data_IF_484146667110
#
_entry.id   IF_484146667110
#
_cell.length_a   1.000
_cell.length_b   1.000
_cell.length_c   1.000
_cell.angle_alpha   90.00
_cell.angle_beta   90.00
_cell.angle_gamma   90.00
#
_symmetry.space_group_name_H-M   'P 1'
#
loop_
_entity.id
_entity.type
_entity.pdbx_description
1 polymer ?
#
# COMPACT_ATOMS: atom_id res chain seq x y z
N UNK A 1 0.22 -5.25 18.14
CA UNK A 1 -0.77 -5.80 16.61
C UNK A 1 0.15 -5.85 15.63
N UNK A 2 0.27 -4.61 15.16
CA UNK A 2 0.89 -5.02 13.17
C UNK A 2 2.41 -5.44 13.48
N UNK A 3 2.95 -5.29 14.17
CA UNK A 3 4.71 -6.27 13.52
C UNK A 3 4.39 -7.56 14.14
N UNK A 4 2.89 -7.98 13.90
CA UNK A 4 2.87 -9.20 13.81
C UNK A 4 2.17 -9.99 13.11
N UNK A 5 1.26 -9.11 12.21
CA UNK A 5 0.79 -9.30 10.56
C UNK A 5 1.67 -9.02 10.06
N UNK A 6 2.86 -8.28 10.23
CA UNK A 6 4.09 -8.19 8.82
C UNK A 6 4.62 -9.10 9.07
N UNK A 7 5.43 -10.31 10.22
CA UNK A 7 6.03 -10.93 10.19
C UNK A 7 5.32 -12.17 9.98
N UNK A 8 4.00 -12.37 9.88
CA UNK A 8 3.43 -12.95 9.41
C UNK A 8 3.58 -13.27 7.81
N UNK A 9 2.66 -12.00 7.37
CA UNK A 9 2.94 -11.76 6.45
C UNK A 9 4.39 -12.23 5.15
N UNK A 10 5.26 -11.84 5.83
CA UNK A 10 6.40 -12.16 5.55
C UNK A 10 7.04 -14.04 5.04
N UNK A 11 6.59 -14.18 6.65
CA UNK A 11 6.56 -15.48 6.69
C UNK A 11 5.52 -16.95 5.50
N UNK A 12 4.71 -16.39 5.50
CA UNK A 12 3.63 -16.82 4.33
C UNK A 12 4.19 -16.45 2.79
N UNK A 13 4.82 -15.15 3.00
CA UNK A 13 5.31 -15.29 1.33
C UNK A 13 6.59 -15.78 1.47
N UNK A 14 7.65 -16.15 2.09
CA UNK A 14 8.97 -17.01 2.30
C UNK A 14 8.34 -18.19 2.32
N UNK A 15 7.49 -19.25 2.54
CA UNK A 15 7.20 -20.57 2.37
C UNK A 15 6.37 -20.56 0.82
N UNK A 16 5.86 -19.75 0.43
CA UNK A 16 4.84 -19.77 -0.89
C UNK A 16 6.21 -19.40 -2.01
N UNK A 17 7.46 -19.09 -1.61
CA UNK A 17 8.50 -18.41 -2.88
C UNK A 17 7.56 -16.95 -3.22
N UNK A 18 7.51 -16.30 -2.72
CA UNK A 18 6.81 -14.66 -3.45
C UNK A 18 7.69 -14.07 -2.77
N UNK A 19 9.27 -13.72 -3.38
CA UNK A 19 9.99 -12.78 -3.12
C UNK A 19 9.69 -11.50 -3.80
N UNK A 20 10.02 -10.08 -3.09
CA UNK A 20 9.46 -8.60 -3.55
C UNK A 20 10.36 -8.26 -4.99
N UNK A 21 10.94 -9.15 -5.45
CA UNK A 21 11.91 -8.67 -6.60
C UNK A 21 11.04 -9.55 -7.73
N UNK A 22 10.23 -10.19 -7.84
CA UNK A 22 9.48 -10.90 -8.51
C UNK A 22 8.04 -10.77 -8.12
N UNK A 23 7.46 -10.41 -6.83
CA UNK A 23 5.99 -10.25 -6.89
C UNK A 23 6.05 -8.16 -6.06
N UNK A 24 5.01 -7.96 -7.09
CA UNK A 24 5.30 -6.66 -6.32
C UNK A 24 4.33 -6.57 -5.25
N UNK A 25 4.89 -5.55 -4.25
CA UNK A 25 4.53 -5.16 -2.91
C UNK A 25 3.72 -4.14 -2.82
N UNK A 26 2.37 -4.19 -2.08
CA UNK A 26 1.66 -2.98 -1.97
C UNK A 26 1.09 -3.14 -0.43
N UNK A 27 1.30 -1.87 0.38
CA UNK A 27 0.19 -1.34 1.22
C UNK A 27 -0.88 -0.63 0.63
N UNK A 28 -1.85 -1.41 1.11
CA UNK A 28 -3.40 -0.77 1.07
C UNK A 28 -4.26 0.31 2.61
N UNK A 29 -4.00 1.57 2.45
CA UNK A 29 -4.54 2.56 3.78
C UNK A 29 -5.74 2.72 3.48
N UNK A 30 -6.93 2.02 4.71
CA UNK A 30 -8.28 2.17 4.11
C UNK A 30 -8.90 3.39 5.24
N UNK A 31 -7.53 3.82 5.93
CA UNK A 31 -8.42 5.02 6.49
C UNK A 31 -7.21 5.66 6.70
N UNK A 32 -7.68 7.18 7.02
CA UNK A 32 -6.24 8.43 7.75
C UNK A 32 -6.21 7.77 9.17
N UNK A 33 -4.91 7.88 9.63
CA UNK A 33 -4.54 7.46 11.04
C UNK A 33 -5.29 8.46 12.08
N UNK A 34 -4.73 9.75 11.64
CA UNK A 34 -4.81 11.03 12.24
C UNK A 34 -7.26 11.63 12.30
N UNK A 35 -7.65 10.64 11.80
CA UNK A 35 -9.02 11.13 11.67
C UNK A 35 -10.00 9.37 12.49
N UNK A 36 -9.41 8.56 12.45
CA UNK A 36 -9.91 7.20 12.60
C UNK A 36 -9.33 6.90 14.47
N UNK A 37 -9.85 6.20 15.44
CA UNK A 37 -9.83 5.94 16.87
C UNK A 37 -8.04 4.85 15.97
N UNK A 38 -7.38 4.64 17.10
CA UNK A 38 -6.47 3.54 17.15
C UNK A 38 -7.03 2.32 16.84
N UNK A 39 -8.22 1.82 17.40
CA UNK A 39 -8.30 0.49 17.18
C UNK A 39 -9.27 0.36 15.62
N UNK A 40 -9.67 1.26 15.14
CA UNK A 40 -9.86 1.28 13.57
C UNK A 40 -9.00 1.09 13.10
N UNK A 41 -7.64 2.54 13.06
CA UNK A 41 -6.76 2.05 11.99
C UNK A 41 -6.48 0.69 10.82
N UNK A 42 -6.67 0.75 10.18
CA UNK A 42 -6.43 -0.67 8.70
C UNK A 42 -5.91 -0.36 8.25
N UNK A 43 -5.07 -0.86 7.36
CA UNK A 43 -4.27 -1.07 5.96
C UNK A 43 -4.15 -2.85 6.00
N UNK A 44 -3.77 -3.36 4.37
CA UNK A 44 -3.90 -4.81 4.35
C UNK A 44 -2.21 -4.48 3.90
N UNK A 45 -1.57 -5.53 3.90
CA UNK A 45 -0.57 -6.00 3.34
C UNK A 45 -0.60 -6.79 2.22
N UNK A 46 -0.03 -6.84 1.13
CA UNK A 46 -0.92 -7.19 -0.28
C UNK A 46 1.15 -7.77 -0.68
N UNK A 47 0.96 -8.57 -1.71
CA UNK A 47 1.76 -9.10 -2.67
C UNK A 47 0.82 -9.67 -3.93
N UNK A 48 1.54 -9.00 -5.17
CA UNK A 48 0.98 -9.51 -6.57
C UNK A 48 0.32 -10.73 -6.13
N UNK A 49 -0.60 -10.80 -6.99
CA UNK A 49 -0.95 -12.45 -7.27
C UNK A 49 -0.49 -13.56 -7.79
N UNK A 50 0.43 -14.35 -7.33
CA UNK A 50 1.27 -15.75 -8.16
C UNK A 50 -0.26 -16.09 -9.38
N UNK A 51 0.10 -16.91 -10.51
CA UNK A 51 -0.50 -17.23 -11.38
C UNK A 51 -0.21 -18.77 -11.16
N UNK A 52 0.57 -19.46 -10.29
CA UNK A 52 0.39 -20.92 -9.22
C UNK A 52 -0.53 -20.69 -8.50
N UNK A 53 -1.71 -21.68 -8.01
CA UNK A 53 -2.42 -21.57 -6.94
C UNK A 53 -1.38 -21.62 -5.26
N UNK A 54 -1.78 -20.96 -4.48
CA UNK A 54 -1.23 -20.78 -2.93
C UNK A 54 -2.52 -20.96 -2.37
N UNK A 55 -1.90 -22.08 -1.29
CA UNK A 55 -2.92 -21.89 0.15
C UNK A 55 -2.83 -20.03 0.89
N UNK A 56 -3.56 -19.69 0.82
CA UNK A 56 -4.23 -18.48 1.97
C UNK A 56 -4.76 -18.93 3.64
N UNK A 57 -3.71 -18.45 4.34
CA UNK A 57 -4.16 -17.98 6.00
C UNK A 57 -5.65 -17.54 5.90
N UNK A 58 -6.52 -18.22 7.38
CA UNK A 58 -7.57 -17.57 7.32
C UNK A 58 -8.01 -16.05 7.45
N UNK A 59 -7.06 -15.21 7.85
CA UNK A 59 -6.81 -13.97 7.57
C UNK A 59 -6.33 -13.06 6.33
N UNK A 60 -6.54 -14.02 5.08
CA UNK A 60 -5.79 -13.32 3.96
C UNK A 60 -6.57 -13.58 2.84
N UNK A 61 -6.95 -13.25 1.79
CA UNK A 61 -7.93 -12.81 1.03
C UNK A 61 -7.02 -12.36 -0.67
N UNK A 62 -7.65 -13.15 -1.42
CA UNK A 62 -7.72 -12.39 -2.76
C UNK A 62 -8.28 -11.40 -3.41
N UNK A 63 -8.25 -10.10 -3.67
CA UNK A 63 -8.39 -8.95 -3.99
C UNK A 63 -8.01 -7.90 -5.16
N UNK A 64 -8.79 -7.27 -6.16
CA UNK A 64 -8.39 -6.62 -7.26
C UNK A 64 -8.65 -5.14 -7.10
N UNK A 65 -7.56 -4.90 -7.71
CA UNK A 65 -7.22 -3.23 -8.00
C UNK A 65 -8.25 -2.67 -8.80
N UNK A 66 -9.06 -2.23 -8.91
CA UNK A 66 -10.02 -1.72 -10.10
C UNK A 66 -9.53 -0.98 -11.18
N UNK A 67 -10.25 -1.12 -12.32
CA UNK A 67 -9.97 -0.18 -13.42
C UNK A 67 -10.25 1.30 -13.24
N UNK A 68 -9.85 2.07 -13.18
CA UNK A 68 -9.92 3.59 -13.75
C UNK A 68 -8.71 4.42 -13.77
N UNK A 69 -9.47 6.08 -13.35
CA UNK A 69 -8.25 7.09 -13.72
C UNK A 69 -7.35 6.98 -11.92
N UNK A 70 -6.29 7.19 -11.77
CA UNK A 70 -5.73 7.44 -10.83
C UNK A 70 -5.06 8.71 -10.92
N UNK A 71 -5.07 9.27 -9.89
CA UNK A 71 -3.60 9.99 -9.52
C UNK A 71 -2.63 8.96 -8.77
N UNK A 72 -1.25 9.63 -9.39
CA UNK A 72 -0.16 8.88 -8.85
C UNK A 72 0.74 9.77 -8.49
N UNK A 73 1.89 9.63 -7.81
CA UNK A 73 2.77 10.27 -7.15
C UNK A 73 4.38 9.45 -6.71
N UNK A 74 5.59 9.37 -7.46
CA UNK A 74 6.36 8.94 -7.09
C UNK A 74 7.05 9.50 -5.76
N UNK A 75 7.54 8.67 -4.80
CA UNK A 75 7.98 9.28 -3.39
C UNK A 75 9.28 8.51 -3.44
N UNK A 76 10.71 9.23 -2.84
CA UNK A 76 11.75 8.36 -2.10
C UNK A 76 12.10 9.40 -0.60
N UNK A 77 12.04 8.21 0.21
CA UNK A 77 12.10 8.83 1.31
C UNK A 77 11.44 7.76 2.71
N UNK A 78 11.83 8.09 3.62
CA UNK A 78 11.09 7.69 4.60
C UNK A 78 9.72 7.43 4.99
N UNK A 79 9.22 6.62 6.05
CA UNK A 79 7.57 6.64 6.37
C UNK A 79 7.13 8.29 6.34
N UNK A 80 7.77 9.43 7.14
CA UNK A 80 7.24 10.32 7.38
C UNK A 80 7.12 11.28 5.89
N UNK A 81 8.12 11.54 4.80
CA UNK A 81 8.36 11.68 3.60
C UNK A 81 6.86 10.85 2.67
N UNK A 82 6.42 9.43 2.50
CA UNK A 82 5.56 8.60 2.55
C UNK A 82 4.68 9.35 3.22
N UNK A 83 3.96 9.38 4.28
CA UNK A 83 3.29 9.92 5.16
C UNK A 83 2.63 11.27 4.61
N UNK A 84 3.69 12.77 4.81
CA UNK A 84 3.46 13.61 4.09
C UNK A 84 2.64 13.58 2.36
N UNK A 85 3.34 12.55 1.57
CA UNK A 85 2.88 12.38 -0.10
C UNK A 85 1.43 11.81 -0.08
N UNK A 86 1.02 10.97 0.96
CA UNK A 86 -0.34 10.62 0.94
C UNK A 86 -1.08 11.49 1.36
N UNK A 87 -1.07 12.37 2.57
CA UNK A 87 -1.62 13.73 3.06
C UNK A 87 -1.89 14.36 1.25
N UNK A 88 -0.37 14.59 0.82
CA UNK A 88 -0.86 15.92 -0.24
C UNK A 88 -2.21 15.34 -1.43
N UNK A 89 -1.85 14.04 -1.75
CA UNK A 89 -2.71 13.52 -2.91
C UNK A 89 -3.75 12.98 -2.50
N UNK A 90 -3.93 12.72 -1.44
CA UNK A 90 -6.07 13.04 -0.84
C UNK A 90 -6.36 14.16 -0.32
N UNK A 91 -5.58 15.08 -0.40
CA UNK A 91 -5.93 16.36 0.20
C UNK A 91 -5.88 17.79 -1.33
N UNK A 92 -4.55 18.00 -1.06
CA UNK A 92 -4.12 19.16 -1.61
C UNK A 92 -4.45 19.13 -3.39
N UNK A 93 -4.12 17.96 -3.69
CA UNK A 93 -4.23 17.72 -5.26
C UNK A 93 -5.76 17.62 -5.69
N UNK A 94 -6.34 16.80 -5.03
CA UNK A 94 -7.77 16.94 -5.28
C UNK A 94 -8.16 18.37 -5.38
N UNK A 95 -7.86 19.09 -4.40
CA UNK A 95 -8.33 20.64 -4.17
C UNK A 95 -7.98 21.24 -5.63
N UNK A 96 -6.88 21.12 -6.11
CA UNK A 96 -6.43 21.90 -7.06
C UNK A 96 -6.52 21.60 -8.26
N UNK A 97 -6.92 19.80 -8.25
CA UNK A 97 -7.73 19.45 -9.73
C UNK A 97 -8.73 19.53 -10.00
N UNK A 98 -9.58 19.89 -8.84
CA UNK A 98 -10.99 19.47 -9.17
C UNK A 98 -11.51 17.87 -8.84
N UNK A 99 -10.84 17.41 -8.48
CA UNK A 99 -10.92 16.14 -8.67
C UNK A 99 -11.34 15.20 -7.11
N UNK A 100 -12.04 14.12 -7.12
CA UNK A 100 -12.82 13.18 -5.44
C UNK A 100 -11.94 12.24 -5.75
N UNK A 101 -11.51 11.47 -4.89
CA UNK A 101 -10.88 10.05 -4.38
C UNK A 101 -12.62 9.16 -4.46
N UNK A 102 -12.26 8.18 -5.19
CA UNK A 102 -12.98 6.74 -5.85
C UNK A 102 -13.31 5.98 -4.25
N UNK A 103 -14.13 5.30 -4.37
CA UNK A 103 -14.25 4.30 -3.11
C UNK A 103 -13.01 3.32 -2.97
N UNK A 104 -12.09 3.28 -3.50
CA UNK A 104 -11.29 2.15 -2.66
C UNK A 104 -9.88 2.90 -2.09
N UNK A 105 -9.20 1.88 -1.55
CA UNK A 105 -8.48 2.58 -0.24
C UNK A 105 -6.86 3.50 -1.42
N UNK A 106 -6.20 4.14 -0.60
CA UNK A 106 -4.94 4.74 -1.90
C UNK A 106 -3.90 3.21 -1.16
N UNK A 107 -3.82 3.37 -2.95
CA UNK A 107 -2.35 2.14 -2.61
C UNK A 107 -0.81 2.87 -2.93
N UNK A 108 -0.12 2.22 -1.78
CA UNK A 108 1.25 2.59 -1.79
C UNK A 108 2.20 1.12 -2.61
N UNK A 109 2.36 0.95 -3.88
CA UNK A 109 3.11 0.20 -4.33
C UNK A 109 4.57 0.53 -3.27
N UNK A 110 5.55 -0.44 -2.69
CA UNK A 110 6.68 -0.48 -2.17
C UNK A 110 7.49 -0.80 -3.13
N UNK A 111 8.61 -0.34 -4.27
CA UNK A 111 9.75 -0.15 -4.81
C UNK A 111 10.93 -1.45 -4.50
N UNK A 112 10.98 -0.28 -3.43
CA UNK A 112 12.06 -0.74 -2.64
C UNK A 112 12.42 -0.37 -0.99
N UNK A 113 12.71 -0.79 -0.04
CA UNK A 113 12.40 -0.84 1.11
C UNK A 113 13.87 -1.37 2.44
N UNK A 114 13.85 -0.56 3.28
CA UNK A 114 14.66 -1.32 4.57
C UNK A 114 14.60 -2.45 5.04
N UNK A 115 15.46 -3.18 5.24
CA UNK A 115 16.73 -2.81 4.83
C UNK A 115 17.82 -3.26 3.44
N UNK A 116 17.08 -3.44 2.89
CA UNK A 116 17.73 -3.88 1.42
C UNK A 116 18.15 -2.03 1.16
N UNK A 117 17.47 -1.51 1.24
CA UNK A 117 18.38 0.41 0.86
C UNK A 117 18.31 0.86 1.97
N UNK A 118 19.29 2.01 1.95
CA UNK A 118 19.07 2.76 3.27
C UNK A 118 17.99 3.77 2.95
N UNK A 119 17.16 3.67 4.68
CA UNK A 119 15.43 4.22 4.41
C UNK A 119 15.47 5.60 3.65
N UNK A 120 16.22 6.16 3.69
CA UNK A 120 16.01 7.57 2.66
C UNK A 120 15.65 7.46 1.16
N UNK A 121 16.17 6.18 0.81
CA UNK A 121 16.26 5.65 -0.35
C UNK A 121 15.20 4.95 -0.63
N UNK A 122 14.47 4.28 0.13
CA UNK A 122 13.17 3.64 -0.08
C UNK A 122 12.39 4.28 -1.01
N UNK A 123 11.88 4.01 -2.16
CA UNK A 123 11.30 4.31 -3.01
C UNK A 123 9.49 3.72 -2.78
N UNK A 124 8.54 4.51 -3.14
CA UNK A 124 7.17 4.16 -3.42
C UNK A 124 6.51 5.07 -4.60
N UNK A 125 5.44 4.07 -4.96
CA UNK A 125 4.82 4.69 -5.68
C UNK A 125 3.20 4.59 -5.11
N UNK A 126 2.42 6.06 -5.08
CA UNK A 126 1.40 6.25 -4.16
C UNK A 126 0.58 5.99 -5.36
N UNK A 127 -0.71 5.40 -5.40
CA UNK A 127 -1.77 5.19 -6.24
C UNK A 127 -3.39 5.92 -5.30
N UNK A 128 -4.12 6.74 -5.98
CA UNK A 128 -5.39 7.31 -5.40
C UNK A 128 -6.00 6.67 -6.75
N UNK A 129 -7.31 6.16 -6.48
CA UNK A 129 -8.37 5.90 -7.35
C UNK A 129 -9.33 7.13 -7.24
N UNK A 130 -9.30 8.00 -8.65
CA UNK A 130 -10.28 9.50 -8.75
C UNK A 130 -11.51 8.25 -9.28
N UNK A 131 -12.71 9.36 -8.79
CA UNK A 131 -13.91 9.10 -9.08
C UNK A 131 -14.57 9.79 -10.32
N UNK A 132 -15.55 9.61 -11.23
CA UNK A 132 -16.25 9.98 -12.44
C UNK A 132 -16.70 11.13 -11.89
#
# INVERSE_FOLDING_TARGET
RLNGSIQRFIGWRREHKLPPDQYRTFNFLHNDPTTVAPEAFCFDLACERPVKQVALEEDMRFDTIPTGRYASLKVSGGEKVLEAAVNFITTDFLAQHNEQAGDFPVIVERLSFYPEVPYHQAQSHILLLLSK
#
